data_IF_078085182538
#
_entry.id   IF_078085182538
#
_cell.length_a   1.000
_cell.length_b   1.000
_cell.length_c   1.000
_cell.angle_alpha   90.00
_cell.angle_beta   90.00
_cell.angle_gamma   90.00
#
_symmetry.space_group_name_H-M   'P 1'
#
loop_
_entity.id
_entity.type
_entity.pdbx_description
1 polymer ?
#
# COMPACT_ATOMS: atom_id res chain seq x y z
N UNK A 1 -28.33 -36.98 30.63
CA UNK A 1 -29.99 -36.03 30.77
C UNK A 1 -29.62 -35.15 32.01
N UNK A 2 -29.38 -33.58 32.00
CA UNK A 2 -29.20 -32.75 31.07
C UNK A 2 -28.45 -31.37 31.43
N UNK A 3 -27.99 -31.00 30.51
CA UNK A 3 -26.72 -30.18 30.49
C UNK A 3 -27.28 -28.48 31.05
N UNK A 4 -26.30 -28.14 31.86
CA UNK A 4 -26.80 -27.06 32.05
C UNK A 4 -25.18 -25.66 31.73
N UNK A 5 -25.26 -25.11 30.82
CA UNK A 5 -24.12 -24.35 30.54
C UNK A 5 -24.74 -23.15 30.66
N UNK A 6 -23.25 -22.16 30.35
CA UNK A 6 -23.29 -20.50 31.00
C UNK A 6 -23.44 -19.97 32.37
N UNK A 7 -22.60 -19.43 33.15
CA UNK A 7 -21.56 -18.13 32.21
C UNK A 7 -20.69 -17.58 33.32
N UNK A 8 -19.38 -17.55 33.18
CA UNK A 8 -18.15 -17.08 33.63
C UNK A 8 -18.32 -15.78 34.34
N UNK A 9 -17.26 -15.83 35.55
CA UNK A 9 -17.30 -14.48 35.80
C UNK A 9 -17.24 -13.38 34.97
N UNK A 10 -17.81 -11.91 34.57
CA UNK A 10 -17.59 -11.08 33.85
C UNK A 10 -16.31 -10.20 34.60
N UNK A 11 -15.45 -10.75 34.32
CA UNK A 11 -14.13 -10.08 35.00
C UNK A 11 -13.00 -9.57 33.80
N UNK A 12 -13.87 -9.18 32.74
CA UNK A 12 -12.79 -8.00 31.88
C UNK A 12 -13.43 -6.78 30.80
N UNK A 13 -14.07 -5.96 32.36
CA UNK A 13 -13.87 -4.63 32.30
C UNK A 13 -13.06 -4.39 32.98
N UNK A 14 -11.83 -4.80 31.65
CA UNK A 14 -10.50 -3.35 31.84
C UNK A 14 -10.87 -2.26 31.90
N UNK A 15 -10.38 -1.38 32.28
CA UNK A 15 -10.18 -0.02 32.18
C UNK A 15 -10.03 1.26 31.02
N UNK A 16 -11.37 0.26 29.91
CA UNK A 16 -11.45 1.35 29.07
C UNK A 16 -11.96 3.32 29.39
N UNK A 17 -11.68 2.95 30.68
CA UNK A 17 -12.03 4.45 30.80
C UNK A 17 -9.95 5.06 31.95
N UNK A 18 -9.47 4.34 31.20
CA UNK A 18 -8.10 5.44 31.39
C UNK A 18 -8.23 5.91 29.76
N UNK A 19 -8.77 7.43 30.39
CA UNK A 19 -8.84 8.39 29.36
C UNK A 19 -6.87 8.72 29.73
N UNK A 20 -6.59 8.09 28.50
CA UNK A 20 -5.13 9.19 28.43
C UNK A 20 -5.49 10.36 28.12
N UNK A 21 -5.51 11.31 29.05
CA UNK A 21 -5.00 12.43 28.93
C UNK A 21 -3.28 12.61 29.22
N UNK A 22 -2.94 11.96 27.64
CA UNK A 22 -1.80 12.30 26.78
C UNK A 22 -2.20 13.69 26.85
N UNK A 23 -1.35 14.63 26.93
CA UNK A 23 -1.77 16.32 26.82
C UNK A 23 -0.78 16.07 25.45
N UNK A 24 -1.62 15.64 24.16
CA UNK A 24 -1.15 15.52 22.75
C UNK A 24 -0.18 17.13 22.64
N UNK A 25 1.05 17.31 22.90
CA UNK A 25 1.51 18.61 23.05
C UNK A 25 1.47 18.49 21.43
N UNK A 26 0.46 18.76 20.49
CA UNK A 26 0.31 19.38 19.02
C UNK A 26 0.93 20.99 19.38
N UNK A 27 2.80 21.32 19.10
CA UNK A 27 2.64 22.55 18.89
C UNK A 27 2.55 22.84 16.98
N UNK A 28 1.55 23.32 17.08
CA UNK A 28 0.76 23.60 15.57
C UNK A 28 1.79 24.19 14.81
N UNK A 29 2.83 24.00 14.49
CA UNK A 29 3.67 24.55 13.65
C UNK A 29 3.40 25.33 12.80
N UNK A 30 3.93 26.84 12.60
CA UNK A 30 3.53 28.13 12.21
C UNK A 30 3.38 27.73 10.65
N UNK A 31 2.40 27.90 9.92
CA UNK A 31 1.42 27.61 8.37
C UNK A 31 1.41 26.04 8.24
N UNK A 32 1.04 25.20 9.29
CA UNK A 32 0.23 24.08 9.53
C UNK A 32 -1.34 23.96 8.77
N UNK A 33 -1.11 23.29 7.87
CA UNK A 33 -2.57 23.31 6.75
C UNK A 33 -2.25 24.36 5.57
N UNK A 34 -0.85 24.71 5.24
CA UNK A 34 -0.64 25.69 4.46
C UNK A 34 -0.52 24.38 3.33
N UNK A 35 -0.22 24.88 1.82
CA UNK A 35 0.48 23.98 0.83
C UNK A 35 1.42 24.00 0.69
N UNK A 36 2.28 24.98 1.20
CA UNK A 36 4.01 25.21 1.15
C UNK A 36 4.60 23.81 2.40
N UNK A 37 3.84 23.95 3.23
CA UNK A 37 3.60 23.03 4.75
C UNK A 37 3.75 21.52 3.99
N UNK A 38 2.59 21.12 3.77
CA UNK A 38 2.28 19.83 3.18
C UNK A 38 3.13 19.65 2.01
N UNK A 39 3.40 20.22 1.26
CA UNK A 39 4.54 20.32 0.22
C UNK A 39 5.81 20.05 0.84
N UNK A 40 6.53 20.53 2.37
CA UNK A 40 7.59 20.82 2.87
C UNK A 40 7.98 19.02 3.30
N UNK A 41 6.43 18.27 3.95
CA UNK A 41 6.24 17.25 4.60
C UNK A 41 6.45 16.07 3.70
N UNK A 42 6.05 16.60 2.82
CA UNK A 42 6.18 14.96 1.48
C UNK A 42 7.27 14.93 0.70
N UNK A 43 8.11 16.27 0.57
CA UNK A 43 9.02 16.41 -0.67
C UNK A 43 10.34 15.50 0.09
N UNK A 44 10.77 15.07 1.72
CA UNK A 44 11.74 14.72 2.03
C UNK A 44 11.46 13.16 1.94
N UNK A 45 10.42 13.01 1.80
CA UNK A 45 10.14 11.39 2.31
C UNK A 45 10.33 11.08 0.48
N UNK A 46 9.58 11.74 -0.38
CA UNK A 46 9.65 11.44 -2.30
C UNK A 46 11.29 11.52 -2.45
N UNK A 47 11.93 12.67 -1.90
CA UNK A 47 13.71 12.85 -2.28
C UNK A 47 14.09 10.95 -1.74
N UNK A 48 14.18 10.37 -0.68
CA UNK A 48 14.59 9.17 0.10
C UNK A 48 14.02 8.24 -0.51
N UNK A 49 12.39 8.10 -1.46
CA UNK A 49 12.20 7.14 -2.03
C UNK A 49 12.86 6.91 -3.22
N UNK A 50 13.33 7.94 -3.72
CA UNK A 50 13.68 8.08 -5.41
C UNK A 50 15.22 7.68 -5.32
N UNK A 51 15.67 7.91 -4.62
CA UNK A 51 17.52 7.14 -3.57
C UNK A 51 17.13 5.42 -3.65
N UNK A 52 15.93 5.43 -3.44
CA UNK A 52 15.91 3.85 -3.40
C UNK A 52 15.00 2.79 -4.62
N UNK A 53 14.46 3.68 -5.12
CA UNK A 53 13.86 2.86 -6.12
C UNK A 53 14.82 2.69 -7.49
N UNK A 54 15.10 1.45 -7.88
CA UNK A 54 15.44 0.31 -8.97
C UNK A 54 15.13 1.18 -9.86
N UNK A 55 15.68 1.84 -11.16
CA UNK A 55 15.35 1.88 -12.47
C UNK A 55 14.83 0.33 -12.94
N UNK A 56 14.00 1.39 -13.74
CA UNK A 56 13.01 0.16 -14.91
C UNK A 56 14.16 -0.44 -15.95
N UNK A 57 14.75 -1.36 -15.57
CA UNK A 57 15.70 -2.27 -16.79
C UNK A 57 15.67 -1.91 -18.58
N UNK A 58 13.84 -2.08 -18.59
CA UNK A 58 13.55 -2.02 -20.00
C UNK A 58 12.39 -1.12 -19.84
N UNK A 59 12.52 0.11 -20.06
CA UNK A 59 11.41 1.34 -20.26
C UNK A 59 10.81 0.77 -20.93
N UNK A 60 11.17 0.58 -22.50
CA UNK A 60 10.15 0.17 -23.63
C UNK A 60 9.41 -0.92 -23.23
N UNK A 61 9.74 -1.79 -22.80
CA UNK A 61 8.81 -3.14 -22.22
C UNK A 61 7.56 -2.77 -21.55
N UNK A 62 7.96 -1.93 -20.84
CA UNK A 62 6.72 -1.04 -19.82
C UNK A 62 5.38 -0.46 -20.82
N UNK A 63 5.70 0.32 -21.37
CA UNK A 63 4.60 0.27 -23.12
C UNK A 63 3.93 -0.74 -23.07
N UNK A 64 4.83 -1.62 -23.90
CA UNK A 64 4.29 -2.74 -23.57
C UNK A 64 2.89 -3.70 -23.28
N UNK A 65 3.86 -3.71 -21.47
CA UNK A 65 2.84 -3.83 -20.66
C UNK A 65 1.62 -3.26 -20.53
N UNK A 66 1.43 -1.80 -20.88
CA UNK A 66 0.53 -0.93 -20.53
C UNK A 66 -0.76 -0.58 -21.56
N UNK A 67 0.20 -1.34 -22.84
CA UNK A 67 -0.95 -1.92 -24.41
C UNK A 67 -1.38 -2.97 -24.14
N UNK A 68 -1.17 -4.06 -22.45
CA UNK A 68 -2.15 -5.33 -22.47
C UNK A 68 -1.46 -6.14 -23.19
N UNK A 69 -0.20 -6.40 -23.58
CA UNK A 69 0.42 -7.46 -24.34
C UNK A 69 1.04 -8.46 -23.00
N UNK A 70 1.01 -9.70 -23.47
CA UNK A 70 0.96 -10.61 -22.18
C UNK A 70 2.60 -11.11 -22.38
N UNK A 71 3.20 -11.22 -21.22
CA UNK A 71 4.37 -11.21 -20.44
C UNK A 71 4.59 -12.70 -19.56
N UNK A 72 5.54 -13.55 -19.91
CA UNK A 72 5.58 -14.93 -18.97
C UNK A 72 7.26 -15.13 -18.96
N UNK A 73 7.39 -14.69 -17.42
CA UNK A 73 9.07 -14.79 -16.86
C UNK A 73 9.72 -13.39 -17.36
N UNK A 74 8.76 -12.27 -17.73
CA UNK A 74 9.51 -11.18 -18.18
C UNK A 74 9.76 -11.30 -19.45
N UNK A 75 9.73 -12.25 -20.66
CA UNK A 75 9.25 -12.57 -22.06
C UNK A 75 8.41 -12.13 -23.19
N UNK A 76 7.87 -11.18 -23.74
CA UNK A 76 6.78 -11.43 -24.64
C UNK A 76 6.58 -12.50 -24.74
N UNK A 77 5.14 -12.81 -24.63
CA UNK A 77 4.35 -14.31 -25.63
C UNK A 77 3.90 -13.45 -26.49
N UNK A 78 4.80 -13.63 -27.51
CA UNK A 78 4.32 -13.64 -29.02
C UNK A 78 2.99 -14.88 -28.86
N UNK A 79 1.64 -14.76 -29.74
CA UNK A 79 0.68 -14.86 -30.19
C UNK A 79 0.80 -16.56 -31.06
N UNK A 80 0.93 -17.43 -30.92
CA UNK A 80 1.28 -18.52 -31.72
C UNK A 80 0.66 -18.18 -33.08
N UNK A 81 1.43 -17.66 -34.19
CA UNK A 81 0.70 -17.70 -35.48
C UNK A 81 0.02 -18.94 -35.95
N UNK A 82 -1.08 -18.38 -36.18
CA UNK A 82 -2.01 -19.88 -36.65
C UNK A 82 -1.26 -20.18 -38.08
N UNK A 83 -1.02 -21.61 -38.05
CA UNK A 83 -0.47 -22.50 -38.78
C UNK A 83 -1.60 -22.37 -40.31
N UNK A 84 -0.91 -21.81 -41.26
CA UNK A 84 -1.55 -22.11 -42.58
C UNK A 84 -2.36 -23.63 -42.72
N UNK A 85 -3.26 -23.69 -42.77
CA UNK A 85 -3.83 -24.95 -43.35
C UNK A 85 -3.47 -25.45 -44.51
N UNK A 86 -2.69 -25.75 -44.64
CA UNK A 86 -1.84 -26.70 -45.91
C UNK A 86 -3.31 -27.80 -46.36
N UNK A 87 -4.44 -27.37 -47.19
CA UNK A 87 -5.05 -28.11 -48.09
C UNK A 87 -4.35 -28.62 -49.54
#
# INVERSE_FOLDING_TARGET
MAEQVGEGPCEIAGPVMSGHASRLRTKVTRGAGSRTAALAMVFKPVESAQKRWRAVNAPHVIALVGAGVRFERGQLVERPRRRPRHE
#
